data_IF_267677155896
#
_entry.id   IF_267677155896
#
_cell.length_a   1.000
_cell.length_b   1.000
_cell.length_c   1.000
_cell.angle_alpha   90.00
_cell.angle_beta   90.00
_cell.angle_gamma   90.00
#
_symmetry.space_group_name_H-M   'P 1'
#
loop_
_entity.id
_entity.type
_entity.pdbx_description
1 polymer ?
#
# COMPACT_ATOMS: atom_id res chain seq x y z
N UNK A 1 -18.52 3.42 15.39
CA UNK A 1 -16.73 3.49 14.52
C UNK A 1 -16.70 5.02 14.59
N UNK A 2 -15.30 5.58 14.86
CA UNK A 2 -15.06 6.70 14.68
C UNK A 2 -14.85 6.84 12.99
N UNK A 3 -15.10 7.79 12.56
CA UNK A 3 -14.76 7.70 11.34
C UNK A 3 -13.61 9.29 11.12
N UNK A 4 -12.64 9.27 10.15
CA UNK A 4 -11.67 10.41 10.00
C UNK A 4 -12.04 10.45 8.60
N UNK A 5 -11.80 11.98 8.77
CA UNK A 5 -11.22 12.41 6.91
C UNK A 5 -10.27 11.97 6.63
N UNK A 6 -9.96 11.17 5.18
CA UNK A 6 -8.20 10.49 4.73
C UNK A 6 -8.26 12.17 3.82
N UNK A 7 -8.19 13.08 4.27
CA UNK A 7 -7.99 14.60 3.11
C UNK A 7 -6.89 14.32 2.47
N UNK A 8 -5.57 13.86 2.54
CA UNK A 8 -4.45 13.66 1.60
C UNK A 8 -4.99 12.61 0.20
N UNK A 9 -6.14 11.58 0.63
CA UNK A 9 -6.91 10.97 -0.49
C UNK A 9 -7.81 11.82 -1.07
N UNK A 10 -8.54 12.52 -0.21
CA UNK A 10 -10.06 12.91 -0.48
C UNK A 10 -9.63 14.46 -1.47
N UNK A 11 -8.69 15.28 -1.46
CA UNK A 11 -8.08 15.84 -1.84
C UNK A 11 -7.82 15.99 -3.59
N UNK A 12 -7.09 14.30 -3.05
CA UNK A 12 -6.47 14.31 -5.04
C UNK A 12 -7.74 13.42 -5.57
N UNK A 13 -8.65 12.94 -4.95
CA UNK A 13 -10.14 13.40 -5.44
C UNK A 13 -11.04 14.31 -6.33
N UNK A 14 -10.84 15.56 -5.52
CA UNK A 14 -11.11 16.29 -5.53
C UNK A 14 -10.85 17.39 -6.76
N UNK A 15 -9.27 17.09 -6.47
CA UNK A 15 -8.50 17.72 -7.89
C UNK A 15 -8.62 16.82 -9.52
N UNK A 16 -8.92 16.10 -9.69
CA UNK A 16 -9.09 14.99 -10.36
C UNK A 16 -10.72 15.18 -11.17
N UNK A 17 -11.69 15.84 -10.11
CA UNK A 17 -13.11 16.11 -10.17
C UNK A 17 -13.04 16.63 -11.81
N UNK A 18 -14.04 16.26 -12.50
CA UNK A 18 -14.27 16.26 -14.02
C UNK A 18 -13.11 16.13 -15.23
N UNK A 19 -11.81 15.75 -14.77
CA UNK A 19 -10.94 15.10 -15.97
C UNK A 19 -11.60 14.06 -16.22
N UNK A 20 -10.86 14.05 -17.85
CA UNK A 20 -11.69 12.86 -18.58
C UNK A 20 -11.16 11.50 -18.30
N UNK A 21 -10.04 11.18 -17.37
CA UNK A 21 -9.93 10.18 -17.00
C UNK A 21 -10.86 9.33 -16.09
N UNK A 22 -10.66 7.92 -16.22
CA UNK A 22 -10.95 7.00 -15.03
C UNK A 22 -10.63 6.89 -13.92
N UNK A 23 -11.24 7.45 -12.40
CA UNK A 23 -10.24 7.17 -11.71
C UNK A 23 -10.50 6.11 -10.60
N UNK A 24 -9.43 5.30 -10.71
CA UNK A 24 -9.79 4.01 -10.00
C UNK A 24 -9.28 3.97 -8.98
N UNK A 25 -9.51 3.45 -7.99
CA UNK A 25 -9.57 3.37 -6.31
C UNK A 25 -8.42 2.26 -5.97
N UNK A 26 -7.60 2.22 -5.85
CA UNK A 26 -7.03 0.69 -5.43
C UNK A 26 -6.25 0.82 -4.32
N UNK A 27 -5.95 -0.08 -3.57
CA UNK A 27 -5.30 -0.59 -2.38
C UNK A 27 -5.58 -1.94 -1.87
N UNK A 28 -4.52 -2.39 -0.73
CA UNK A 28 -5.02 -3.28 -0.07
C UNK A 28 -6.61 -3.87 0.62
N UNK A 29 -7.25 -4.64 1.06
CA UNK A 29 -8.49 -5.17 1.24
C UNK A 29 -8.62 -4.71 2.30
N UNK A 30 -9.76 -3.48 2.78
CA UNK A 30 -10.16 -3.13 4.24
C UNK A 30 -9.21 -1.68 4.35
N UNK A 31 -8.30 -1.69 3.18
CA UNK A 31 -7.46 -0.02 3.28
C UNK A 31 -8.57 0.92 3.48
N UNK A 32 -9.87 0.77 3.38
CA UNK A 32 -11.17 2.46 3.29
C UNK A 32 -11.43 2.32 2.02
N UNK A 33 -10.94 1.88 0.84
CA UNK A 33 -11.64 2.28 -0.66
C UNK A 33 -13.47 2.64 -0.53
N UNK A 34 -13.84 1.66 -0.37
CA UNK A 34 -15.67 2.39 -0.52
C UNK A 34 -15.46 3.25 0.74
N UNK A 35 -15.20 3.77 1.31
CA UNK A 35 -15.50 5.04 2.71
C UNK A 35 -14.85 6.49 2.24
N UNK A 36 -13.60 6.23 1.53
CA UNK A 36 -13.33 7.43 1.16
C UNK A 36 -13.94 7.59 -0.57
N UNK A 37 -14.52 7.09 -1.44
CA UNK A 37 -15.57 6.94 -2.06
C UNK A 37 -16.59 7.56 -1.62
N UNK A 38 -17.47 7.17 -0.58
CA UNK A 38 -18.35 7.88 0.21
C UNK A 38 -18.27 9.07 0.40
N UNK A 39 -17.39 9.35 1.10
CA UNK A 39 -16.95 10.85 1.73
C UNK A 39 -16.95 11.49 0.62
N UNK A 40 -15.79 11.29 -0.80
CA UNK A 40 -16.61 11.74 -2.04
C UNK A 40 -17.68 12.55 -2.74
N UNK A 41 -18.50 11.45 -2.15
CA UNK A 41 -20.39 11.12 -2.83
C UNK A 41 -20.71 12.52 -1.76
N UNK A 42 -20.52 12.25 -0.62
CA UNK A 42 -20.94 13.73 0.14
C UNK A 42 -20.54 14.74 -0.36
N UNK A 43 -18.98 15.28 -0.65
CA UNK A 43 -18.43 16.62 -0.84
C UNK A 43 -19.12 16.96 -2.21
N UNK A 44 -19.43 16.20 -3.09
CA UNK A 44 -20.06 16.07 -4.56
C UNK A 44 -21.34 16.75 -3.78
N UNK A 45 -21.90 16.21 -3.47
CA UNK A 45 -23.59 16.41 -2.63
C UNK A 45 -24.08 17.87 -1.94
N UNK A 46 -22.62 17.74 -1.12
CA UNK A 46 -22.63 19.94 -0.23
C UNK A 46 -21.65 20.82 -1.19
N UNK A 47 -21.31 20.94 -2.21
CA UNK A 47 -20.39 21.47 -2.92
C UNK A 47 -21.19 21.69 -4.64
N UNK A 48 -21.75 21.21 -5.05
CA UNK A 48 -22.58 21.02 -6.17
C UNK A 48 -24.14 20.68 -6.44
N UNK A 49 -24.80 21.70 -6.92
CA UNK A 49 -26.29 21.43 -6.92
C UNK A 49 -26.75 20.95 -8.22
N UNK A 50 -26.14 21.04 -9.35
CA UNK A 50 -26.56 20.34 -10.70
C UNK A 50 -25.57 18.95 -10.93
N UNK A 51 -26.10 17.98 -10.13
CA UNK A 51 -25.37 16.64 -10.67
C UNK A 51 -26.20 15.48 -10.34
N UNK A 52 -25.82 14.45 -11.02
CA UNK A 52 -26.23 13.41 -10.75
C UNK A 52 -25.55 12.00 -10.70
N UNK A 53 -26.08 11.60 -9.22
CA UNK A 53 -25.15 10.62 -8.60
C UNK A 53 -25.36 9.29 -9.30
N UNK A 54 -24.90 8.34 -9.60
CA UNK A 54 -25.17 6.94 -9.93
C UNK A 54 -24.07 6.30 -8.84
N UNK A 55 -24.42 5.35 -8.08
CA UNK A 55 -23.75 5.02 -7.24
C UNK A 55 -24.55 3.32 -7.49
N UNK A 56 -23.12 2.34 -7.62
CA UNK A 56 -23.22 1.05 -7.59
C UNK A 56 -22.28 0.01 -6.45
N UNK A 57 -23.30 -0.70 -5.48
CA UNK A 57 -22.04 -1.37 -4.55
C UNK A 57 -22.61 -2.56 -5.27
N UNK A 58 -21.79 -3.10 -5.65
CA UNK A 58 -21.86 -4.61 -5.88
C UNK A 58 -21.85 -5.78 -4.87
N UNK A 59 -21.48 -5.37 -3.69
CA UNK A 59 -21.83 -6.02 -2.32
C UNK A 59 -23.05 -5.57 -1.65
N UNK A 60 -24.00 -4.91 -2.73
CA UNK A 60 -25.65 -5.10 -2.22
C UNK A 60 -26.35 -5.85 -3.08
N UNK A 61 -27.33 -6.63 -2.51
CA UNK A 61 -28.10 -7.80 -3.14
C UNK A 61 -29.02 -7.31 -4.02
N UNK A 62 -29.10 -5.45 -4.46
CA UNK A 62 -30.27 -4.67 -4.49
C UNK A 62 -29.50 -4.80 -6.05
N UNK A 63 -28.30 -4.84 -6.49
CA UNK A 63 -27.39 -4.68 -7.73
C UNK A 63 -27.39 -5.81 -8.12
N UNK A 64 -27.81 -7.68 -7.45
CA UNK A 64 -27.06 -8.83 -8.51
C UNK A 64 -27.73 -8.69 -9.32
N UNK A 65 -28.39 -8.48 -10.41
CA UNK A 65 -29.16 -8.51 -11.45
C UNK A 65 -28.76 -7.58 -12.54
N UNK A 66 -27.69 -6.58 -11.81
CA UNK A 66 -26.69 -5.85 -13.10
C UNK A 66 -25.25 -6.57 -12.72
N UNK A 67 -24.89 -7.31 -11.94
CA UNK A 67 -23.39 -7.88 -11.93
C UNK A 67 -23.32 -8.75 -13.57
N UNK A 68 -23.88 -8.48 -15.16
CA UNK A 68 -23.58 -8.75 -16.18
C UNK A 68 -23.04 -7.33 -16.81
N UNK A 69 -21.94 -7.24 -17.72
CA UNK A 69 -21.40 -6.22 -18.26
C UNK A 69 -22.76 -5.55 -18.88
N UNK A 70 -23.30 -6.01 -20.30
CA UNK A 70 -24.27 -5.13 -20.76
C UNK A 70 -25.62 -4.79 -19.89
N UNK A 71 -25.76 -5.71 -18.88
CA UNK A 71 -26.91 -4.76 -17.67
C UNK A 71 -26.31 -3.63 -16.88
N UNK A 72 -25.11 -3.68 -16.38
CA UNK A 72 -24.27 -2.56 -16.12
C UNK A 72 -24.82 -1.45 -16.57
N UNK A 73 -24.04 -2.02 -18.50
CA UNK A 73 -24.04 -1.04 -18.95
C UNK A 73 -25.74 -0.28 -19.29
N UNK A 74 -26.63 -0.82 -19.58
CA UNK A 74 -28.08 -0.94 -19.59
C UNK A 74 -28.31 0.44 -18.38
N UNK A 75 -28.32 -0.51 -17.01
CA UNK A 75 -28.65 -0.08 -15.72
C UNK A 75 -27.95 1.87 -16.03
N UNK A 76 -26.77 1.51 -16.22
CA UNK A 76 -26.08 2.94 -15.91
C UNK A 76 -26.67 4.42 -17.24
N UNK A 77 -26.94 3.81 -18.29
CA UNK A 77 -27.40 4.30 -19.50
C UNK A 77 -28.87 5.06 -19.09
N UNK A 78 -30.15 4.10 -18.20
CA UNK A 78 -31.38 4.51 -17.98
C UNK A 78 -31.31 5.42 -16.91
N UNK A 79 -30.10 5.77 -15.93
CA UNK A 79 -29.84 6.59 -14.77
C UNK A 79 -29.16 7.60 -15.43
N UNK A 80 -28.90 7.79 -16.35
CA UNK A 80 -28.17 9.07 -17.18
C UNK A 80 -29.58 10.61 -16.90
N UNK A 81 -28.91 11.58 -17.17
CA UNK A 81 -29.88 13.35 -16.56
C UNK A 81 -29.32 13.66 -17.38
N UNK A 82 -30.06 14.43 -18.33
CA UNK A 82 -29.76 15.35 -19.29
C UNK A 82 -29.73 16.56 -18.92
N UNK A 83 -28.43 17.55 -19.12
CA UNK A 83 -28.29 18.60 -18.30
C UNK A 83 -27.70 18.88 -17.12
N UNK A 84 -27.45 17.51 -16.45
CA UNK A 84 -26.91 17.33 -15.25
C UNK A 84 -25.10 16.61 -15.45
N UNK A 85 -24.14 17.10 -14.93
CA UNK A 85 -22.99 16.76 -14.52
C UNK A 85 -23.16 15.03 -14.00
N UNK A 86 -22.74 13.90 -14.30
CA UNK A 86 -23.21 12.79 -14.18
C UNK A 86 -22.16 12.08 -13.81
N UNK A 87 -21.97 11.47 -12.70
CA UNK A 87 -20.75 11.11 -12.03
C UNK A 87 -21.36 9.57 -11.60
N UNK A 88 -20.29 8.84 -12.09
CA UNK A 88 -20.48 7.36 -12.05
C UNK A 88 -19.59 6.45 -11.15
N UNK A 89 -20.20 6.28 -9.62
CA UNK A 89 -19.54 5.38 -8.73
C UNK A 89 -19.72 3.79 -9.02
N UNK A 90 -18.62 3.06 -9.23
CA UNK A 90 -18.75 1.52 -9.07
C UNK A 90 -17.78 0.77 -7.84
N UNK A 91 -18.61 0.45 -6.52
CA UNK A 91 -17.64 -0.17 -5.79
C UNK A 91 -17.84 -1.52 -6.15
N UNK A 92 -16.02 -2.62 -5.68
CA UNK A 92 -16.13 -3.62 -5.93
C UNK A 92 -16.44 -3.95 -7.18
N UNK A 93 -16.35 -3.43 -8.43
CA UNK A 93 -16.04 -3.65 -9.28
C UNK A 93 -16.04 -5.11 -10.49
N UNK A 94 -14.72 -5.68 -9.50
CA UNK A 94 -14.52 -6.87 -9.96
C UNK A 94 -15.79 -7.71 -10.12
N UNK A 95 -16.32 -8.32 -9.18
CA UNK A 95 -18.08 -8.71 -8.99
C UNK A 95 -18.92 -8.77 -10.43
N UNK A 96 -18.22 -8.20 -11.56
CA UNK A 96 -18.88 -7.97 -12.93
C UNK A 96 -18.25 -8.22 -13.35
N UNK A 97 -18.41 -9.89 -14.13
CA UNK A 97 -17.44 -9.81 -15.46
C UNK A 97 -17.03 -9.45 -16.56
N UNK A 98 -15.92 -9.13 -16.86
CA UNK A 98 -15.73 -8.10 -17.89
C UNK A 98 -16.12 -6.79 -17.87
N UNK A 99 -15.95 -6.15 -16.92
CA UNK A 99 -16.60 -5.04 -16.35
C UNK A 99 -16.10 -4.02 -17.29
N UNK A 100 -15.08 -4.12 -17.64
CA UNK A 100 -13.77 -3.45 -18.66
C UNK A 100 -14.53 -3.01 -19.78
N UNK A 101 -15.25 -3.64 -20.25
CA UNK A 101 -16.26 -3.59 -21.59
C UNK A 101 -17.55 -2.62 -21.39
N UNK A 102 -18.28 -2.67 -20.49
CA UNK A 102 -19.13 -1.83 -19.96
C UNK A 102 -18.75 -0.05 -19.70
N UNK A 103 -17.72 -0.10 -19.36
CA UNK A 103 -17.29 1.12 -18.23
C UNK A 103 -16.22 1.63 -19.86
N UNK A 104 -15.35 1.11 -20.28
CA UNK A 104 -14.89 1.79 -21.52
C UNK A 104 -15.71 2.28 -22.59
N UNK A 105 -17.20 1.51 -22.67
CA UNK A 105 -18.02 1.85 -23.64
C UNK A 105 -18.95 3.12 -22.82
N UNK A 106 -19.06 3.29 -21.76
CA UNK A 106 -19.26 4.54 -20.58
C UNK A 106 -18.26 5.56 -21.27
N UNK A 107 -17.23 5.31 -20.73
CA UNK A 107 -16.04 6.37 -20.77
C UNK A 107 -16.02 6.73 -22.25
N UNK A 108 -16.27 6.22 -23.28
CA UNK A 108 -16.39 6.69 -25.01
C UNK A 108 -17.23 7.83 -24.99
N UNK A 109 -18.57 7.80 -24.59
CA UNK A 109 -19.53 8.33 -24.52
C UNK A 109 -18.94 10.07 -24.27
N UNK A 110 -18.13 9.97 -23.21
CA UNK A 110 -17.73 11.41 -22.96
C UNK A 110 -18.45 12.33 -22.07
N UNK A 111 -19.61 11.39 -21.19
CA UNK A 111 -21.51 12.16 -20.35
C UNK A 111 -20.96 11.95 -18.76
N UNK A 112 -19.85 10.91 -18.94
CA UNK A 112 -20.11 10.32 -16.97
C UNK A 112 -18.42 10.73 -16.56
N UNK A 113 -18.31 11.26 -15.58
CA UNK A 113 -16.93 11.12 -14.68
C UNK A 113 -17.68 9.98 -13.99
N UNK A 114 -15.90 8.86 -14.20
CA UNK A 114 -16.30 7.71 -13.72
C UNK A 114 -14.96 7.62 -12.23
N UNK A 115 -15.82 7.01 -11.37
CA UNK A 115 -15.09 6.15 -10.31
C UNK A 115 -15.03 4.55 -10.27
N UNK A 116 -14.27 3.76 -9.84
CA UNK A 116 -14.32 2.40 -9.70
C UNK A 116 -13.85 2.07 -8.67
N UNK A 117 -13.72 1.56 -7.80
CA UNK A 117 -13.06 0.28 -7.01
C UNK A 117 -12.88 -0.54 -7.67
N UNK A 118 -11.83 -1.96 -6.30
CA UNK A 118 -11.95 -3.04 -6.73
C UNK A 118 -10.97 -3.67 -5.83
N UNK A 119 -11.00 -4.63 -5.48
CA UNK A 119 -9.96 -5.70 -4.06
C UNK A 119 -9.12 -5.56 -5.55
N UNK A 120 -7.85 -5.91 -4.69
CA UNK A 120 -6.69 -5.99 -5.25
C UNK A 120 -6.28 -6.81 -6.11
N UNK A 121 -6.69 -8.11 -6.21
CA UNK A 121 -6.67 -9.30 -6.79
C UNK A 121 -6.73 -9.00 -8.43
N UNK A 122 -7.89 -8.39 -8.56
CA UNK A 122 -8.63 -8.25 -10.13
C UNK A 122 -8.64 -6.39 -10.53
N UNK A 123 -8.10 -6.29 -9.67
CA UNK A 123 -7.90 -4.36 -10.29
C UNK A 123 -6.02 -3.88 -10.19
N UNK A 124 -5.58 -4.81 -10.65
CA UNK A 124 -4.11 -5.00 -11.15
C UNK A 124 -3.33 -3.28 -11.77
N UNK A 125 -2.65 -2.90 -11.30
CA UNK A 125 -2.14 -2.02 -11.89
C UNK A 125 -1.53 -2.23 -13.47
N UNK A 126 -0.85 -3.88 -13.55
CA UNK A 126 -0.22 -4.09 -14.39
C UNK A 126 -1.70 -4.60 -15.54
N UNK A 127 -2.54 -4.77 -15.31
CA UNK A 127 -3.90 -5.53 -15.71
C UNK A 127 -4.72 -4.10 -16.50
N UNK A 128 -4.48 -2.79 -15.46
CA UNK A 128 -5.66 -1.52 -15.39
C UNK A 128 -4.46 -0.93 -16.88
N UNK A 129 -3.37 -1.06 -17.02
CA UNK A 129 -3.04 -0.42 -18.59
C UNK A 129 -3.37 -1.17 -19.91
N UNK A 130 -3.79 -2.35 -19.67
CA UNK A 130 -4.12 -3.55 -20.33
C UNK A 130 -5.55 -3.29 -20.93
N UNK A 131 -6.23 -2.94 -19.94
CA UNK A 131 -7.82 -3.19 -19.60
C UNK A 131 -8.31 -1.89 -19.88
N UNK A 132 -7.46 -0.48 -19.86
CA UNK A 132 -8.04 0.74 -19.63
C UNK A 132 -7.16 1.65 -20.97
N UNK A 133 -6.31 0.94 -21.92
CA UNK A 133 -5.46 1.67 -22.20
C UNK A 133 -4.74 2.68 -21.71
N UNK A 134 -4.45 3.27 -20.83
CA UNK A 134 -3.59 4.50 -20.46
C UNK A 134 -4.97 5.42 -20.13
N UNK A 135 -6.17 4.96 -20.30
CA UNK A 135 -7.35 6.14 -19.85
C UNK A 135 -7.84 6.40 -18.29
N UNK A 136 -6.86 6.20 -17.52
CA UNK A 136 -7.30 6.22 -16.04
C UNK A 136 -6.03 6.61 -15.64
N UNK A 137 -6.58 7.07 -14.05
CA UNK A 137 -5.68 7.51 -13.04
C UNK A 137 -6.10 6.55 -11.98
N UNK A 138 -4.92 5.87 -10.87
CA UNK A 138 -4.95 5.00 -9.59
C UNK A 138 -4.80 5.92 -9.05
N UNK A 139 -5.81 6.05 -7.93
CA UNK A 139 -5.92 6.35 -6.89
C UNK A 139 -4.91 5.42 -5.72
N UNK A 140 -4.00 5.09 -5.11
CA UNK A 140 -3.59 3.78 -4.14
C UNK A 140 -3.91 4.11 -2.68
N UNK A 141 -4.83 3.31 -2.23
CA UNK A 141 -5.09 3.66 -0.90
C UNK A 141 -4.20 2.72 -0.15
N UNK A 142 -3.26 3.34 0.83
CA UNK A 142 -2.40 2.38 1.80
C UNK A 142 -3.83 2.24 3.07
N UNK A 143 -3.12 1.53 4.04
CA UNK A 143 -4.03 1.29 5.36
C UNK A 143 -3.33 2.98 6.13
N UNK A 144 -3.64 3.06 7.52
CA UNK A 144 -4.02 4.45 8.09
C UNK A 144 -2.35 4.62 8.22
N UNK A 145 -1.76 5.58 7.77
CA UNK A 145 -0.55 6.00 8.29
C UNK A 145 -0.77 6.50 9.96
N UNK A 146 0.75 6.78 10.51
CA UNK A 146 0.05 7.13 11.55
C UNK A 146 -0.16 8.32 12.27
N UNK A 147 0.22 9.47 11.54
CA UNK A 147 -0.69 10.78 11.77
C UNK A 147 -2.52 10.03 11.33
N UNK A 148 -2.83 9.45 10.78
CA UNK A 148 -3.96 9.11 10.64
C UNK A 148 -4.57 8.27 11.54
N UNK A 149 -3.78 7.27 12.43
CA UNK A 149 -3.94 6.86 13.51
C UNK A 149 -4.01 7.33 14.78
N UNK A 150 -3.06 8.59 14.91
CA UNK A 150 -3.01 9.71 15.87
C UNK A 150 -4.19 10.50 16.27
N UNK A 151 -4.66 10.77 14.37
CA UNK A 151 -6.04 11.68 14.34
C UNK A 151 -7.19 10.70 15.08
N UNK A 152 -7.08 9.44 14.38
CA UNK A 152 -8.34 8.46 14.85
C UNK A 152 -8.84 8.51 16.21
N UNK A 153 -7.19 8.06 17.36
CA UNK A 153 -7.55 8.41 18.62
C UNK A 153 -7.97 9.49 19.37
N UNK A 154 -7.35 10.62 18.54
CA UNK A 154 -7.71 11.84 18.92
C UNK A 154 -7.57 11.76 20.37
N UNK A 155 -6.57 12.20 21.47
CA UNK A 155 -7.08 11.51 22.78
C UNK A 155 -5.09 12.11 23.44
N UNK A 156 -5.67 12.40 24.34
CA UNK A 156 -4.06 13.03 25.26
C UNK A 156 -2.93 12.23 25.52
N UNK A 157 -2.97 10.94 24.70
CA UNK A 157 -1.85 9.75 25.15
C UNK A 157 -0.61 10.80 24.39
N UNK A 158 0.40 10.08 24.79
CA UNK A 158 2.21 10.98 24.47
C UNK A 158 1.71 9.91 22.37
N UNK A 159 2.60 10.91 21.74
CA UNK A 159 3.05 10.76 20.60
C UNK A 159 4.05 9.11 20.70
N UNK A 160 4.66 8.78 22.01
CA UNK A 160 5.12 7.91 21.89
C UNK A 160 4.50 6.34 22.24
N UNK A 161 3.53 6.84 23.30
CA UNK A 161 2.77 5.65 23.58
C UNK A 161 2.39 5.11 22.53
N UNK A 162 1.44 6.37 21.53
CA UNK A 162 0.69 6.18 20.30
C UNK A 162 1.71 5.36 19.67
N UNK A 163 3.28 5.72 19.44
CA UNK A 163 3.83 4.64 18.20
C UNK A 163 4.17 3.81 18.45
N UNK A 164 4.43 2.94 19.55
CA UNK A 164 4.55 1.81 20.40
C UNK A 164 3.55 1.07 19.49
N UNK A 165 2.24 1.72 19.99
CA UNK A 165 0.94 0.96 19.18
C UNK A 165 0.77 0.78 18.18
N UNK A 166 0.73 1.65 17.30
CA UNK A 166 0.51 1.82 15.81
C UNK A 166 1.95 0.72 15.53
N UNK A 167 3.07 0.81 15.68
CA UNK A 167 4.16 -0.63 15.78
C UNK A 167 3.37 -2.02 15.34
N UNK A 168 2.48 -2.05 16.43
CA UNK A 168 1.54 -3.46 16.64
C UNK A 168 0.65 -3.71 16.16
N UNK A 169 -0.36 -2.12 16.39
CA UNK A 169 -1.45 -2.52 15.91
C UNK A 169 -2.11 -2.57 14.07
N UNK A 170 -0.99 -1.36 13.88
CA UNK A 170 -1.01 -1.45 12.67
C UNK A 170 -2.16 -0.37 11.89
N UNK A 171 -1.97 -0.26 10.13
CA UNK A 171 -2.93 0.77 10.03
C UNK A 171 -4.64 0.24 9.01
N UNK A 172 -4.50 -0.88 9.57
CA UNK A 172 -5.66 -1.83 9.19
C UNK A 172 -7.01 -0.98 10.04
N UNK A 173 -7.59 -0.11 10.08
CA UNK A 173 -8.23 0.36 10.79
C UNK A 173 -9.80 -0.01 11.19
N UNK A 174 -10.22 -1.12 10.35
CA UNK A 174 -11.39 -2.02 10.85
C UNK A 174 -10.96 -2.75 12.19
N UNK A 175 -9.38 -3.14 12.49
CA UNK A 175 -9.36 -3.40 13.84
C UNK A 175 -9.64 -2.92 14.95
N UNK A 176 -9.66 -1.44 14.79
CA UNK A 176 -9.39 -0.57 16.07
C UNK A 176 -10.87 -0.86 16.92
N UNK A 177 -11.73 -1.31 15.62
CA UNK A 177 -13.41 -1.41 16.38
C UNK A 177 -13.44 -2.41 17.39
N UNK A 178 -12.59 -3.13 17.66
CA UNK A 178 -12.77 -4.26 18.00
C UNK A 178 -11.51 -3.97 19.87
N UNK A 179 -12.26 -4.34 20.99
CA UNK A 179 -12.28 -3.62 22.24
C UNK A 179 -10.82 -4.25 22.88
N UNK A 180 -10.14 -5.72 22.41
CA UNK A 180 -9.13 -6.71 22.77
C UNK A 180 -8.24 -6.94 21.94
N UNK A 181 -6.91 -7.34 22.22
CA UNK A 181 -5.34 -7.22 21.64
C UNK A 181 -5.82 -8.40 20.88
N UNK A 182 -6.35 -9.56 21.32
CA UNK A 182 -7.21 -10.99 20.70
C UNK A 182 -8.00 -10.72 19.29
N UNK A 183 -8.94 -10.04 19.22
CA UNK A 183 -10.13 -9.37 18.57
C UNK A 183 -9.32 -8.84 17.34
N UNK A 184 -8.53 -7.90 17.67
CA UNK A 184 -7.83 -7.06 17.06
C UNK A 184 -7.01 -7.96 15.85
N UNK A 185 -5.97 -8.02 16.32
CA UNK A 185 -4.88 -9.39 16.09
C UNK A 185 -5.89 -10.87 14.87
N UNK A 186 -7.24 -11.30 15.69
CA UNK A 186 -7.72 -11.86 14.72
C UNK A 186 -8.31 -11.40 13.32
N UNK A 187 -8.96 -10.13 13.98
CA UNK A 187 -9.75 -9.41 12.50
C UNK A 187 -8.34 -9.33 11.47
N UNK A 188 -7.20 -8.59 12.05
CA UNK A 188 -6.17 -8.78 10.96
C UNK A 188 -5.34 -9.90 10.21
N UNK A 189 -5.37 -10.99 11.31
CA UNK A 189 -5.24 -12.15 10.54
C UNK A 189 -6.39 -12.72 9.19
N UNK A 190 -7.43 -12.75 9.57
CA UNK A 190 -8.77 -13.21 8.89
C UNK A 190 -8.41 -12.47 7.60
N UNK A 191 -8.48 -11.08 7.51
CA UNK A 191 -7.97 -10.19 6.63
C UNK A 191 -7.39 -10.84 5.75
N UNK A 192 -5.72 -10.93 6.07
CA UNK A 192 -4.97 -11.54 5.42
C UNK A 192 -5.01 -12.84 5.02
N UNK A 193 -5.05 -13.98 5.62
CA UNK A 193 -5.87 -15.49 5.15
C UNK A 193 -6.61 -15.15 4.37
N UNK A 194 -8.09 -13.99 4.15
CA UNK A 194 -8.72 -14.47 3.01
C UNK A 194 -7.77 -13.66 1.47
N UNK A 195 -7.00 -12.68 2.01
CA UNK A 195 -6.66 -12.68 0.80
C UNK A 195 -5.57 -13.60 0.31
N UNK A 196 -4.46 -13.74 1.06
CA UNK A 196 -3.80 -15.52 0.35
C UNK A 196 -4.54 -16.40 -0.23
N UNK A 197 -5.58 -17.05 0.52
CA UNK A 197 -6.00 -17.92 0.85
C UNK A 197 -7.36 -18.26 -0.15
N UNK A 198 -7.69 -17.32 -0.24
CA UNK A 198 -9.15 -16.92 -1.09
C UNK A 198 -9.11 -16.43 -1.85
N UNK A 199 -8.53 -15.46 -2.18
CA UNK A 199 -8.92 -14.06 -3.16
C UNK A 199 -7.59 -14.49 -4.56
N UNK A 200 -6.73 -14.49 -4.12
CA UNK A 200 -5.66 -14.96 -4.79
C UNK A 200 -5.87 -16.59 -5.64
N UNK A 201 -6.32 -17.26 -4.53
CA UNK A 201 -6.67 -18.54 -5.38
C UNK A 201 -7.41 -18.76 -6.09
N UNK A 202 -8.80 -18.04 -5.78
CA UNK A 202 -9.80 -18.08 -7.10
C UNK A 202 -9.68 -17.51 -8.17
N UNK A 203 -8.86 -16.06 -8.06
CA UNK A 203 -8.32 -15.18 -8.85
C UNK A 203 -7.08 -15.46 -10.07
N UNK A 204 -6.37 -16.74 -9.22
CA UNK A 204 -5.28 -17.15 -10.26
C UNK A 204 -5.25 -18.65 -10.45
N UNK A 205 -6.64 -19.39 -10.23
CA UNK A 205 -6.86 -20.82 -10.28
C UNK A 205 -5.56 -21.41 -9.47
N UNK A 206 -5.12 -21.66 -8.08
CA UNK A 206 -4.06 -21.99 -7.85
C UNK A 206 -4.14 -23.32 -7.22
N UNK A 207 -3.75 -24.52 -7.50
CA UNK A 207 -3.70 -25.93 -7.66
C UNK A 207 -2.95 -25.98 -6.07
N UNK A 208 -2.10 -25.26 -5.45
CA UNK A 208 -1.17 -25.34 -4.16
C UNK A 208 -1.35 -24.34 -3.34
N UNK A 209 -2.19 -24.10 -2.41
CA UNK A 209 -2.70 -23.08 -1.46
C UNK A 209 -1.17 -23.05 -0.51
N UNK A 210 -0.66 -24.57 -0.25
CA UNK A 210 0.18 -24.38 0.66
C UNK A 210 1.83 -23.56 0.78
N UNK A 211 2.36 -24.13 -0.73
CA UNK A 211 3.26 -22.91 -1.06
C UNK A 211 3.52 -21.48 -1.13
N UNK A 212 1.75 -21.36 -1.57
CA UNK A 212 1.64 -19.68 -1.41
C UNK A 212 1.66 -19.58 0.19
N UNK A 213 1.19 -19.85 1.38
CA UNK A 213 1.09 -19.74 2.21
C UNK A 213 2.07 -19.53 3.09
N UNK A 214 3.38 -20.64 3.05
CA UNK A 214 4.38 -21.06 3.50
C UNK A 214 5.50 -19.43 2.92
N UNK A 215 4.94 -19.30 1.55
CA UNK A 215 5.97 -17.59 1.20
C UNK A 215 5.11 -17.16 1.81
N UNK A 216 4.55 -16.72 2.00
CA UNK A 216 3.82 -15.58 2.23
C UNK A 216 4.38 -15.60 3.91
N UNK A 217 3.84 -16.05 4.82
CA UNK A 217 4.30 -16.34 6.02
C UNK A 217 6.22 -15.90 6.39
N UNK A 218 6.90 -16.84 5.14
CA UNK A 218 8.35 -16.37 5.02
C UNK A 218 8.59 -14.81 4.73
N UNK A 219 7.93 -14.49 3.60
CA UNK A 219 7.99 -13.42 2.94
C UNK A 219 7.63 -11.60 4.50
N UNK A 220 6.62 -12.40 5.35
CA UNK A 220 6.53 -11.58 6.37
C UNK A 220 7.61 -11.79 7.77
N UNK A 221 8.07 -13.01 7.70
CA UNK A 221 8.99 -12.95 8.53
C UNK A 221 10.23 -12.25 8.18
N UNK A 222 10.84 -11.95 7.02
CA UNK A 222 11.66 -11.75 6.21
C UNK A 222 11.35 -10.50 5.30
N UNK A 223 10.63 -9.57 5.98
CA UNK A 223 10.58 -8.35 5.51
C UNK A 223 12.01 -7.32 5.30
N UNK A 224 12.38 -6.37 4.60
CA UNK A 224 13.30 -5.84 4.59
C UNK A 224 14.70 -5.80 4.56
N UNK A 225 15.10 -7.70 4.55
CA UNK A 225 15.65 -8.33 3.61
C UNK A 225 16.24 -8.96 2.17
N UNK A 226 17.47 -8.69 1.73
CA UNK A 226 17.63 -8.99 0.12
C UNK A 226 17.07 -10.23 0.02
N UNK A 227 16.17 -10.57 -1.21
CA UNK A 227 15.36 -11.99 -1.17
C UNK A 227 15.51 -12.34 -2.63
N UNK A 228 15.59 -13.44 -3.36
CA UNK A 228 15.77 -13.81 -4.65
C UNK A 228 14.26 -15.10 -4.55
N UNK A 229 13.99 -15.14 -5.89
CA UNK A 229 13.17 -16.58 -5.83
C UNK A 229 13.52 -17.94 -5.34
N UNK A 230 15.03 -18.07 -6.43
CA UNK A 230 15.89 -19.17 -6.25
C UNK A 230 16.49 -19.61 -4.06
N UNK A 231 16.67 -18.52 -3.89
CA UNK A 231 17.25 -18.62 -2.26
C UNK A 231 15.85 -19.02 -1.54
N UNK A 232 14.29 -18.38 -1.97
CA UNK A 232 13.30 -18.49 -1.01
C UNK A 232 12.89 -20.33 -1.69
N UNK A 233 13.30 -20.49 -2.65
CA UNK A 233 12.66 -21.69 -3.17
C UNK A 233 13.07 -23.11 -2.38
N UNK A 234 14.42 -22.71 -2.34
CA UNK A 234 15.32 -23.84 -2.24
C UNK A 234 15.51 -23.91 -0.66
N UNK A 235 15.06 -22.88 0.02
CA UNK A 235 14.56 -22.91 1.97
C UNK A 235 13.20 -23.61 1.91
N UNK A 236 12.21 -23.53 1.38
CA UNK A 236 10.97 -23.72 1.28
C UNK A 236 11.40 -25.03 0.93
N UNK A 237 11.55 -25.87 -0.07
CA UNK A 237 12.10 -27.09 0.05
C UNK A 237 12.80 -27.92 0.72
N UNK A 238 13.73 -27.41 1.95
CA UNK A 238 14.38 -27.59 2.63
C UNK A 238 13.23 -27.93 3.77
N UNK A 239 12.34 -27.55 3.97
CA UNK A 239 11.31 -27.51 4.86
C UNK A 239 10.20 -28.35 4.40
N UNK A 240 10.47 -28.81 3.48
CA UNK A 240 9.71 -30.33 2.97
C UNK A 240 8.29 -29.54 1.91
N UNK A 241 8.38 -28.23 1.46
CA UNK A 241 7.53 -27.77 0.55
C UNK A 241 8.05 -27.54 -0.75
N UNK A 242 7.94 -28.76 -1.54
CA UNK A 242 8.47 -28.98 -2.55
C UNK A 242 8.09 -27.78 -3.48
N UNK A 243 9.06 -27.11 -3.64
CA UNK A 243 8.83 -26.20 -4.98
C UNK A 243 9.74 -25.32 -6.47
N UNK A 244 9.64 -24.44 -7.43
CA UNK A 244 10.79 -24.29 -7.72
C UNK A 244 10.75 -22.49 -7.52
N UNK A 245 11.65 -22.22 -8.55
CA UNK A 245 12.64 -20.26 -8.83
C UNK A 245 11.08 -20.03 -9.15
N UNK A 246 10.61 -20.11 -10.24
CA UNK A 246 9.49 -19.94 -11.30
C UNK A 246 8.10 -19.83 -10.77
N UNK A 247 7.82 -20.70 -10.09
CA UNK A 247 6.48 -20.55 -8.76
C UNK A 247 6.75 -19.79 -8.04
N UNK A 248 8.04 -20.03 -7.31
CA UNK A 248 8.02 -19.09 -6.10
C UNK A 248 8.50 -17.45 -6.97
N UNK A 249 8.55 -17.17 -7.99
CA UNK A 249 8.56 -15.82 -8.48
C UNK A 249 7.29 -15.33 -9.21
N UNK A 250 6.56 -16.48 -9.61
CA UNK A 250 5.22 -16.39 -9.49
C UNK A 250 4.11 -15.65 -8.77
N UNK A 251 4.14 -16.26 -7.54
CA UNK A 251 3.60 -16.48 -5.63
C UNK A 251 3.90 -15.06 -5.78
N UNK A 252 5.15 -14.54 -5.69
CA UNK A 252 5.63 -13.55 -5.25
C UNK A 252 5.13 -12.22 -6.27
N UNK A 253 5.11 -12.40 -7.12
CA UNK A 253 4.50 -11.56 -8.17
C UNK A 253 2.87 -11.12 -7.53
N UNK A 254 2.08 -12.39 -7.49
CA UNK A 254 0.75 -12.45 -7.19
C UNK A 254 0.59 -11.62 -5.40
N UNK A 255 1.15 -11.53 -4.78
CA UNK A 255 1.44 -11.33 -3.45
C UNK A 255 1.89 -9.43 -3.51
N UNK A 256 2.57 -9.07 -4.17
CA UNK A 256 2.56 -7.58 -4.54
C UNK A 256 1.62 -7.15 -5.24
N UNK A 257 1.14 -8.21 -6.61
CA UNK A 257 -0.54 -7.60 -7.23
C UNK A 257 -1.28 -7.34 -6.36
N UNK A 258 -1.48 -8.14 -5.29
CA UNK A 258 -2.98 -7.91 -3.94
C UNK A 258 -2.28 -6.95 -3.25
N UNK A 259 -0.81 -6.03 -3.05
CA UNK A 259 -0.63 -5.11 -2.41
C UNK A 259 -0.38 -5.36 -0.57
N UNK A 260 -0.21 -6.93 -1.14
CA UNK A 260 0.48 -7.22 0.34
C UNK A 260 1.78 -7.10 1.23
N UNK A 261 2.46 -6.85 -0.26
CA UNK A 261 3.65 -6.89 -0.68
C UNK A 261 4.31 -5.80 -1.64
N UNK A 262 5.04 -5.03 -1.20
CA UNK A 262 5.67 -4.11 -1.67
C UNK A 262 6.69 -4.72 -2.54
N UNK A 263 7.57 -4.91 -3.92
CA UNK A 263 8.54 -5.03 -4.53
C UNK A 263 9.79 -3.79 -4.52
N UNK A 264 10.48 -3.61 -3.56
CA UNK A 264 11.70 -2.47 -3.90
C UNK A 264 12.75 -2.80 -4.57
N UNK A 265 13.55 -2.46 -6.04
CA UNK A 265 14.10 -3.01 -6.61
C UNK A 265 15.84 -2.10 -6.13
N UNK A 266 16.63 -3.15 -6.47
CA UNK A 266 18.06 -2.13 -5.94
C UNK A 266 18.89 -1.15 -7.05
N UNK A 267 19.64 -0.02 -6.50
CA UNK A 267 19.81 1.01 -7.57
C UNK A 267 20.91 1.34 -7.23
N UNK A 268 22.09 0.60 -8.19
CA UNK A 268 23.34 1.27 -7.98
C UNK A 268 24.25 2.37 -8.07
N UNK A 269 23.87 2.96 -6.50
CA UNK A 269 24.58 4.28 -6.68
C UNK A 269 26.17 4.98 -7.58
N UNK A 270 26.58 4.57 -7.62
CA UNK A 270 28.13 4.57 -8.53
C UNK A 270 27.41 4.30 -9.45
N UNK A 271 27.18 3.17 -10.11
CA UNK A 271 27.26 3.00 -11.44
C UNK A 271 25.46 3.52 -11.98
N UNK A 272 24.81 4.15 -11.65
CA UNK A 272 23.51 5.05 -11.29
C UNK A 272 22.94 4.42 -12.73
N UNK A 273 22.54 2.60 -12.35
CA UNK A 273 21.89 1.87 -12.80
C UNK A 273 20.91 0.93 -12.11
N UNK A 274 19.71 0.84 -12.18
CA UNK A 274 18.83 -0.64 -12.02
C UNK A 274 19.43 -1.62 -12.00
N UNK A 275 19.51 -2.58 -10.55
CA UNK A 275 20.00 -4.19 -10.66
C UNK A 275 19.03 -5.11 -10.69
N UNK A 276 19.07 -6.09 -11.47
CA UNK A 276 17.55 -7.15 -11.65
C UNK A 276 18.12 -8.07 -10.93
N UNK A 277 18.65 -8.23 -9.94
CA UNK A 277 19.15 -9.52 -9.09
C UNK A 277 18.55 -8.66 -7.74
N UNK A 278 17.70 -9.66 -7.00
CA UNK A 278 17.61 -9.88 -5.36
C UNK A 278 16.98 -8.34 -4.86
N UNK A 279 15.87 -8.06 -4.35
CA UNK A 279 14.90 -7.52 -4.31
C UNK A 279 14.45 -7.45 -2.39
N UNK A 280 14.24 -6.35 -2.29
CA UNK A 280 13.39 -6.58 -0.99
C UNK A 280 12.19 -6.36 -0.64
N UNK A 281 11.33 -7.40 0.19
CA UNK A 281 9.78 -7.02 -0.05
C UNK A 281 9.38 -6.43 1.15
N UNK A 282 8.52 -5.23 1.41
CA UNK A 282 7.51 -4.72 2.33
C UNK A 282 6.36 -5.03 2.41
N UNK A 283 5.74 -5.49 3.83
CA UNK A 283 4.75 -5.58 4.03
C UNK A 283 4.04 -3.86 4.41
N UNK A 284 2.70 -4.30 3.42
CA UNK A 284 2.08 -3.23 3.32
C UNK A 284 1.25 -2.81 5.02
N UNK A 285 1.29 -3.55 5.59
CA UNK A 285 1.05 -3.03 7.49
C UNK A 285 1.70 -3.72 8.22
N UNK A 286 2.54 -2.99 9.65
CA UNK A 286 3.05 -3.91 10.29
C UNK A 286 2.49 -4.16 11.42
N UNK A 287 0.93 -4.51 11.49
CA UNK A 287 0.42 -5.33 12.35
C UNK A 287 -0.22 -6.31 11.03
N UNK A 288 -0.22 -6.47 10.57
CA UNK A 288 -0.03 -7.57 9.85
C UNK A 288 1.29 -9.01 10.47
N UNK A 289 2.02 -8.42 10.34
CA UNK A 289 3.49 -8.82 11.03
C UNK A 289 3.39 -9.44 12.22
N UNK A 290 2.77 -8.37 13.25
CA UNK A 290 2.54 -9.15 14.39
C UNK A 290 0.73 -10.14 14.47
N UNK A 291 0.24 -9.67 13.43
CA UNK A 291 -0.85 -10.95 14.02
C UNK A 291 -0.42 -12.53 13.50
N UNK A 292 0.37 -12.23 12.13
CA UNK A 292 0.57 -14.04 12.07
C UNK A 292 2.11 -14.47 12.59
N UNK A 293 2.97 -13.78 13.25
CA UNK A 293 4.00 -14.19 13.85
C UNK A 293 4.07 -13.67 15.42
N UNK A 294 3.09 -12.92 16.14
CA UNK A 294 3.31 -12.56 17.05
C UNK A 294 4.80 -11.33 17.32
N UNK A 295 4.99 -11.91 18.31
CA UNK A 295 6.49 -11.08 19.14
C UNK A 295 7.35 -11.83 19.18
N UNK A 296 7.75 -13.09 18.74
CA UNK A 296 8.34 -13.42 18.57
C UNK A 296 9.62 -13.07 17.39
N UNK A 297 10.77 -12.80 17.87
CA UNK A 297 12.07 -12.26 16.82
C UNK A 297 11.42 -10.95 16.54
N UNK A 298 10.66 -10.13 17.44
CA UNK A 298 10.64 -9.08 17.27
C UNK A 298 11.72 -8.08 16.56
N UNK A 299 12.37 -7.95 15.38
CA UNK A 299 13.70 -7.14 15.15
C UNK A 299 13.06 -5.66 14.25
N UNK A 300 12.80 -4.84 15.22
CA UNK A 300 12.31 -3.81 15.53
C UNK A 300 13.30 -2.74 14.15
N UNK A 301 14.23 -2.73 14.08
CA UNK A 301 15.16 -2.36 12.87
C UNK A 301 14.37 -2.51 11.82
N UNK A 302 13.85 -3.63 11.25
CA UNK A 302 13.55 -4.05 10.06
C UNK A 302 11.71 -3.59 10.10
N UNK A 303 11.10 -3.65 11.30
CA UNK A 303 9.50 -3.27 11.53
C UNK A 303 10.12 -1.96 10.81
N UNK A 304 10.31 -0.86 11.40
CA UNK A 304 11.23 0.32 11.33
C UNK A 304 11.11 0.91 9.81
N UNK A 305 12.20 0.29 9.42
CA UNK A 305 12.49 0.19 7.50
C UNK A 305 11.11 -0.25 7.05
N UNK A 306 10.01 -1.34 7.26
CA UNK A 306 9.32 -1.32 6.77
C UNK A 306 8.28 -0.53 6.43
N UNK A 307 7.79 0.05 8.20
CA UNK A 307 6.70 1.33 8.31
C UNK A 307 7.29 2.89 7.19
N UNK A 308 8.49 3.21 7.45
CA UNK A 308 9.88 4.20 6.50
C UNK A 308 9.20 4.10 4.88
N UNK A 309 9.30 2.58 4.47
CA UNK A 309 9.12 2.31 3.27
C UNK A 309 7.89 2.83 2.68
N UNK A 310 6.91 2.19 3.51
CA UNK A 310 5.22 2.23 3.62
C UNK A 310 5.19 3.55 3.22
N UNK A 311 5.40 4.43 4.44
CA UNK A 311 5.14 5.95 4.16
C UNK A 311 5.65 6.65 3.12
N UNK A 312 7.09 6.27 2.61
CA UNK A 312 7.79 6.88 1.55
C UNK A 312 7.26 6.69 -0.23
N UNK A 313 6.47 5.14 -0.12
CA UNK A 313 5.98 5.16 -1.33
C UNK A 313 4.27 5.74 -1.23
N UNK A 314 3.54 6.23 0.17
CA UNK A 314 2.43 6.97 0.69
C UNK A 314 2.72 8.09 0.32
N UNK A 315 3.56 8.76 0.45
CA UNK A 315 4.53 10.50 0.30
C UNK A 315 4.35 10.52 -1.44
N UNK A 316 4.60 9.27 -2.14
CA UNK A 316 4.54 9.64 -3.93
C UNK A 316 6.03 9.29 -3.94
N UNK A 317 7.04 8.99 -3.36
CA UNK A 317 7.86 8.91 -3.94
C UNK A 317 8.80 7.23 -4.81
N UNK A 318 9.49 7.56 -5.43
CA UNK A 318 10.14 6.24 -6.56
C UNK A 318 11.09 5.74 -5.22
N UNK A 319 10.83 4.75 -4.47
CA UNK A 319 11.63 4.08 -3.45
C UNK A 319 12.54 2.72 -4.02
N UNK A 320 13.79 3.24 -3.87
CA UNK A 320 14.90 2.21 -4.47
C UNK A 320 15.92 1.83 -3.17
N UNK A 321 16.29 0.37 -3.26
CA UNK A 321 17.52 0.24 -2.01
C UNK A 321 18.96 0.63 -2.44
N UNK A 322 19.70 1.33 -2.10
CA UNK A 322 21.00 1.54 -2.78
C UNK A 322 21.84 0.53 -2.72
N UNK A 323 22.52 0.35 -3.52
CA UNK A 323 23.89 -0.39 -3.06
C UNK A 323 24.76 0.87 -3.39
N UNK A 324 26.01 0.80 -2.36
CA UNK A 324 27.23 1.62 -2.68
C UNK A 324 28.88 0.85 -2.27
N UNK A 325 29.42 0.22 -3.36
CA UNK A 325 30.01 -1.02 -3.68
C UNK A 325 29.69 -2.13 -2.73
N UNK A 326 30.28 -2.30 -1.20
CA UNK A 326 29.59 -3.58 -0.59
C UNK A 326 28.87 -3.19 0.23
N UNK A 327 28.40 -1.98 0.15
CA UNK A 327 27.68 -1.55 1.66
C UNK A 327 26.43 -1.48 0.97
N UNK A 328 25.23 -1.50 1.60
CA UNK A 328 24.09 -1.28 1.81
C UNK A 328 23.33 0.04 2.19
N UNK A 329 22.47 0.99 1.74
CA UNK A 329 21.77 1.96 1.83
C UNK A 329 20.40 1.64 2.11
N UNK A 330 19.68 2.04 2.83
CA UNK A 330 18.07 1.06 3.05
C UNK A 330 17.38 1.98 2.19
N UNK A 331 17.48 2.81 1.65
CA UNK A 331 16.82 3.64 0.31
C UNK A 331 17.09 4.59 0.23
N UNK A 332 17.28 5.07 -1.73
CA UNK A 332 16.99 6.02 -2.16
C UNK A 332 16.08 6.54 -3.09
N UNK A 333 15.28 7.41 -2.70
CA UNK A 333 14.33 8.12 -2.94
C UNK A 333 14.40 8.91 -3.97
N UNK A 334 13.41 9.04 -4.52
CA UNK A 334 12.77 10.20 -5.81
C UNK A 334 11.97 10.55 -5.86
N UNK A 335 11.59 11.94 -6.11
CA UNK A 335 10.16 12.53 -6.30
C UNK A 335 10.65 13.92 -7.08
N UNK A 336 10.01 13.68 -8.50
CA UNK A 336 10.32 14.84 -9.24
C UNK A 336 12.10 15.05 -9.74
N UNK A 337 12.30 16.22 -9.54
CA UNK A 337 14.11 16.80 -9.28
C UNK A 337 14.79 16.13 -7.97
N UNK A 338 13.84 15.62 -6.38
CA UNK A 338 14.53 15.84 -5.30
C UNK A 338 15.01 14.23 -5.09
N UNK A 339 15.90 14.07 -4.62
CA UNK A 339 16.50 12.88 -4.18
C UNK A 339 17.50 12.61 -2.38
N UNK A 340 17.08 11.76 -1.85
CA UNK A 340 17.60 11.65 -1.03
C UNK A 340 18.07 10.44 -0.44
N UNK A 341 18.98 10.70 0.02
CA UNK A 341 19.33 8.69 0.90
C UNK A 341 19.14 8.70 2.23
N UNK A 342 18.34 7.70 2.53
CA UNK A 342 17.92 7.31 3.89
C UNK A 342 18.62 6.00 4.37
N UNK A 343 19.01 6.00 5.56
CA UNK A 343 19.69 5.14 6.48
C UNK A 343 18.56 4.58 7.22
N UNK A 344 18.33 3.64 8.48
CA UNK A 344 16.93 3.40 9.15
C UNK A 344 17.66 2.47 10.68
N UNK A 345 17.43 2.97 11.39
CA UNK A 345 17.84 2.06 12.48
C UNK A 345 17.02 2.06 13.73
N UNK A 346 16.60 1.25 14.42
CA UNK A 346 15.61 1.14 15.72
C UNK A 346 16.74 1.52 16.86
N UNK A 347 17.97 1.95 16.75
CA UNK A 347 18.62 2.66 18.11
C UNK A 347 20.34 2.96 17.24
N UNK A 348 20.62 4.09 18.19
CA UNK A 348 21.59 4.59 17.52
C UNK A 348 21.74 5.35 18.03
N UNK A 349 22.01 5.21 19.95
CA UNK A 349 22.55 5.24 21.17
C UNK A 349 23.85 5.25 21.44
N UNK A 350 24.47 3.99 20.67
CA UNK A 350 25.57 3.69 20.97
C UNK A 350 26.22 4.37 19.44
N UNK A 351 27.74 4.69 20.39
CA UNK A 351 28.76 5.68 19.00
C UNK A 351 28.97 4.18 17.89
N UNK A 352 29.16 2.97 18.43
CA UNK A 352 29.40 2.17 17.12
C UNK A 352 28.09 1.93 16.55
N UNK A 353 26.80 2.09 16.81
CA UNK A 353 25.75 1.48 16.15
C UNK A 353 25.94 2.89 14.82
N UNK A 354 26.33 4.48 15.34
CA UNK A 354 25.73 5.67 14.99
C UNK A 354 26.95 6.01 14.12
N UNK A 355 28.00 5.18 14.34
CA UNK A 355 29.30 5.39 13.34
C UNK A 355 28.66 4.61 11.77
N UNK A 356 28.36 2.99 12.11
CA UNK A 356 28.06 2.49 11.16
C UNK A 356 26.98 2.70 10.18
N UNK A 357 26.00 3.50 11.22
CA UNK A 357 24.81 4.05 10.03
C UNK A 357 25.22 5.48 9.08
N UNK A 358 26.07 6.33 10.09
CA UNK A 358 26.55 7.37 9.51
C UNK A 358 27.52 7.08 8.08
N UNK A 359 28.69 6.20 8.34
CA UNK A 359 29.65 5.61 7.25
C UNK A 359 29.27 5.15 5.75
N UNK A 360 27.96 4.65 5.61
CA UNK A 360 27.32 4.70 4.50
C UNK A 360 27.19 6.01 3.90
N UNK A 361 26.10 6.69 4.38
CA UNK A 361 26.04 8.16 3.95
C UNK A 361 27.07 8.68 4.01
N UNK A 362 27.81 8.90 4.48
CA UNK A 362 29.43 9.91 4.61
C UNK A 362 30.28 9.55 2.97
N UNK A 363 29.89 8.19 2.58
CA UNK A 363 30.70 8.13 1.44
C UNK A 363 29.99 8.07 0.38
N UNK A 364 28.84 8.85 0.35
CA UNK A 364 28.11 9.22 -1.06
C UNK A 364 28.35 10.86 -1.47
N UNK A 365 29.60 10.97 -2.53
CA UNK A 365 30.20 12.06 -2.75
C UNK A 365 29.18 13.00 -3.82
N UNK A 366 28.00 12.89 -3.44
CA UNK A 366 26.55 14.09 -4.40
C UNK A 366 26.14 15.09 -3.25
N UNK A 367 25.99 16.00 -3.50
CA UNK A 367 25.07 16.91 -3.05
C UNK A 367 23.82 16.38 -2.18
N UNK A 368 23.19 15.84 -2.87
CA UNK A 368 22.21 15.24 -2.29
C UNK A 368 21.96 14.87 -1.01
N UNK A 369 20.23 15.20 0.02
CA UNK A 369 20.68 15.43 0.84
C UNK A 369 20.70 13.48 1.31
N UNK A 370 20.90 13.34 3.04
CA UNK A 370 21.04 12.32 3.16
C UNK A 370 20.51 12.67 4.87
N UNK A 371 19.73 11.59 5.40
CA UNK A 371 19.08 11.05 6.38
C UNK A 371 19.37 9.91 7.08
N UNK A 372 19.11 9.44 8.36
CA UNK A 372 18.72 9.16 9.40
C UNK A 372 17.76 9.47 10.02
N UNK A 373 16.85 7.80 10.19
CA UNK A 373 15.32 8.05 10.54
C UNK A 373 15.70 6.64 11.77
N UNK A 374 15.57 7.24 12.84
CA UNK A 374 15.75 5.95 14.00
C UNK A 374 14.85 6.81 15.56
N UNK A 375 14.54 5.51 16.06
CA UNK A 375 13.71 5.94 17.17
C UNK A 375 14.61 6.82 18.12
N UNK A 376 14.90 7.92 18.09
CA UNK A 376 16.19 8.75 19.26
C UNK A 376 15.08 9.28 20.44
N UNK A 377 14.30 9.39 20.15
CA UNK A 377 13.28 10.22 21.27
C UNK A 377 13.98 11.57 21.62
N UNK A 378 14.58 12.05 20.72
CA UNK A 378 14.80 13.43 20.69
C UNK A 378 14.12 14.61 18.99
N UNK A 379 14.11 15.65 19.50
CA UNK A 379 14.10 16.33 18.10
C UNK A 379 15.11 16.27 17.12
N UNK A 380 14.76 16.83 16.14
CA UNK A 380 15.43 16.73 14.88
C UNK A 380 17.41 17.26 14.98
N UNK A 381 17.84 16.98 14.73
CA UNK A 381 19.44 17.55 14.35
C UNK A 381 20.09 16.93 13.25
N UNK A 382 21.49 17.42 13.31
CA UNK A 382 22.22 17.18 12.15
C UNK A 382 23.88 16.87 12.71
N UNK A 383 24.15 15.86 11.63
CA UNK A 383 25.68 15.47 11.76
C UNK A 383 26.52 15.05 10.53
N UNK A 384 27.63 15.74 10.53
CA UNK A 384 28.60 15.76 9.36
C UNK A 384 27.23 16.44 7.86
N UNK A 385 26.30 16.64 8.03
CA UNK A 385 25.32 17.15 6.71
C UNK A 385 24.77 16.04 6.68
N UNK A 386 24.35 15.26 7.60
CA UNK A 386 23.46 13.91 8.25
C UNK A 386 22.20 14.51 8.55
N UNK A 387 20.97 14.48 7.98
CA UNK A 387 19.74 14.98 9.47
C UNK A 387 19.38 13.89 10.20
N UNK A 388 19.19 14.05 11.19
CA UNK A 388 19.07 12.44 12.05
C UNK A 388 17.29 13.05 12.70
N UNK A 389 16.90 12.13 12.31
CA UNK A 389 15.07 12.56 12.73
C UNK A 389 14.84 10.93 13.96
N UNK A 390 13.79 11.47 14.95
CA UNK A 390 13.33 10.58 15.25
C UNK A 390 11.87 9.97 14.58
N UNK A 391 11.49 8.52 14.44
CA UNK A 391 10.89 8.08 13.57
C UNK A 391 9.21 8.06 13.64
N UNK A 392 8.94 8.60 15.04
CA UNK A 392 7.75 8.62 15.31
C UNK A 392 7.19 10.37 14.92
N UNK A 393 7.96 10.97 14.82
CA UNK A 393 7.76 12.52 14.88
C UNK A 393 8.00 12.99 13.11
N UNK A 394 9.12 11.68 12.46
CA UNK A 394 9.02 12.28 11.00
C UNK A 394 7.89 11.53 10.47
N UNK A 395 7.33 10.15 10.63
CA UNK A 395 6.23 9.69 10.43
C UNK A 395 4.69 10.83 10.18
N UNK A 396 4.72 11.80 11.54
CA UNK A 396 4.23 12.64 11.37
C UNK A 396 3.94 13.86 10.81
N UNK A 397 5.03 14.38 10.15
CA UNK A 397 5.29 14.94 9.40
C UNK A 397 4.52 14.34 7.44
N UNK A 398 3.77 15.62 7.22
CA UNK A 398 3.28 15.17 5.82
C UNK A 398 4.39 15.05 4.72
#
# INVERSE_FOLDING_TARGET
MKTITRAKYLDRIIELNGTPDIKIITGIRRSGKSKLMQAYIEYLKENFENINIIFIDFMDLSFEEIKEYHALHAYVEAHYQEGKTNYLFVDEVQMCPKFELAINSLYSKGKYDIYITGSNAFLLSADLATLFTGRYIEIHVFPFSFQEYCQYYDDSRDTDQLFEEYTVRGGLSGSYAYRTEKDRTNYIREVYETIVTRDLVQKYSLPDTLVLQRLSEFLTDNISNLTSPNKVSQLLTASQTVTNHVTVGKYIKYLCNAFVFYDIKRFDIRGKKYLESSEKFYLCDAGIRYAILGSRNMDYGRVYENMVCIELLRRGYDVYVGKLYQKEIDFVVQKGSEKVYIQVSDNISSPETFQRECAPLLQIRDAYPKMIIARTRHPKYSYEGIEIHDIAEWLMQE
#
